data_IF_284072997401
#
_entry.id   IF_284072997401
#
_cell.length_a   1.000
_cell.length_b   1.000
_cell.length_c   1.000
_cell.angle_alpha   90.00
_cell.angle_beta   90.00
_cell.angle_gamma   90.00
#
_symmetry.space_group_name_H-M   'P 1'
#
loop_
_entity.id
_entity.type
_entity.pdbx_description
1 polymer ?
#
# COMPACT_ATOMS: atom_id res chain seq x y z
N UNK A 1 -26.30 13.86 -55.81
CA UNK A 1 -25.37 13.16 -54.89
C UNK A 1 -26.20 12.34 -53.90
N UNK A 2 -26.43 11.56 -53.79
CA UNK A 2 -27.32 10.42 -53.15
C UNK A 2 -26.61 10.68 -51.43
N UNK A 3 -27.28 11.53 -50.27
CA UNK A 3 -26.45 10.89 -49.09
C UNK A 3 -26.53 9.59 -48.16
N UNK A 4 -25.90 9.04 -48.23
CA UNK A 4 -25.41 7.83 -47.69
C UNK A 4 -26.17 7.50 -45.85
N UNK A 5 -26.96 7.02 -45.63
CA UNK A 5 -28.12 6.90 -44.39
C UNK A 5 -26.60 7.00 -43.76
N UNK A 6 -26.90 7.92 -42.38
CA UNK A 6 -26.22 7.78 -41.03
C UNK A 6 -26.92 6.63 -39.90
N UNK A 7 -26.37 5.90 -40.22
CA UNK A 7 -27.16 4.51 -39.39
C UNK A 7 -26.89 5.22 -37.59
N UNK A 8 -27.60 5.76 -36.71
CA UNK A 8 -27.62 6.19 -35.63
C UNK A 8 -27.35 4.70 -34.89
N UNK A 9 -26.45 4.47 -33.92
CA UNK A 9 -26.79 2.93 -33.54
C UNK A 9 -26.99 3.19 -31.92
N UNK A 10 -28.77 2.70 -32.15
CA UNK A 10 -29.43 2.32 -30.57
C UNK A 10 -28.63 1.42 -29.69
N UNK A 11 -27.75 2.04 -28.42
CA UNK A 11 -27.51 1.61 -27.84
C UNK A 11 -28.26 0.72 -27.01
N UNK A 12 -28.72 -0.51 -26.98
CA UNK A 12 -29.48 -1.30 -25.99
C UNK A 12 -29.11 -1.81 -25.07
N UNK A 13 -29.42 -1.88 -24.08
CA UNK A 13 -30.06 -2.35 -22.45
C UNK A 13 -29.23 -2.95 -22.59
N UNK A 14 -29.53 -4.40 -23.73
CA UNK A 14 -28.51 -5.87 -23.44
C UNK A 14 -27.29 -5.74 -23.71
N UNK A 15 -26.88 -4.91 -24.53
CA UNK A 15 -25.62 -5.03 -25.11
C UNK A 15 -24.60 -4.42 -24.30
N UNK A 16 -25.30 -3.31 -23.44
CA UNK A 16 -24.11 -2.48 -22.66
C UNK A 16 -24.08 -3.13 -20.94
N UNK A 17 -24.76 -4.62 -20.50
CA UNK A 17 -24.81 -4.88 -19.35
C UNK A 17 -23.28 -5.87 -19.80
N UNK A 18 -22.72 -6.56 -20.96
CA UNK A 18 -21.58 -7.29 -21.23
C UNK A 18 -20.40 -6.34 -20.86
N UNK A 19 -20.68 -5.33 -21.59
CA UNK A 19 -19.31 -4.45 -21.38
C UNK A 19 -19.36 -4.00 -20.19
N UNK A 20 -20.31 -3.23 -19.22
CA UNK A 20 -19.83 -2.73 -18.16
C UNK A 20 -19.89 -3.74 -16.95
N UNK A 21 -20.42 -5.24 -17.23
CA UNK A 21 -20.36 -6.31 -16.37
C UNK A 21 -18.38 -6.55 -16.31
N UNK A 22 -18.15 -6.32 -17.65
CA UNK A 22 -16.55 -7.23 -18.06
C UNK A 22 -15.58 -5.99 -17.25
N UNK A 23 -15.98 -4.50 -17.05
CA UNK A 23 -15.35 -3.27 -16.47
C UNK A 23 -15.35 -3.74 -14.89
N UNK A 24 -15.85 -3.92 -14.85
CA UNK A 24 -16.29 -4.19 -12.97
C UNK A 24 -15.42 -5.46 -12.61
N UNK A 25 -15.03 -6.54 -13.56
CA UNK A 25 -14.08 -7.56 -12.82
C UNK A 25 -12.63 -7.04 -12.87
N UNK A 26 -12.38 -5.98 -13.50
CA UNK A 26 -10.89 -5.99 -13.70
C UNK A 26 -10.09 -5.61 -12.45
N UNK A 27 -10.93 -4.96 -11.01
CA UNK A 27 -10.08 -4.75 -9.99
C UNK A 27 -9.47 -6.41 -9.58
N UNK A 28 -10.66 -7.41 -10.05
CA UNK A 28 -9.83 -8.67 -9.37
C UNK A 28 -8.98 -9.61 -10.06
N UNK A 29 -8.69 -8.95 -11.46
CA UNK A 29 -7.72 -9.78 -12.31
C UNK A 29 -6.11 -9.05 -11.85
N UNK A 30 -6.24 -8.59 -10.56
CA UNK A 30 -4.17 -8.16 -10.03
C UNK A 30 -3.71 -7.49 -10.58
N UNK A 31 -3.46 -5.91 -10.76
CA UNK A 31 -1.96 -5.12 -11.11
C UNK A 31 -0.80 -6.04 -9.98
N UNK A 32 -0.37 -7.10 -10.85
CA UNK A 32 1.19 -7.39 -10.69
C UNK A 32 2.04 -6.47 -10.23
N UNK A 33 2.06 -5.53 -8.88
CA UNK A 33 3.03 -4.33 -8.32
C UNK A 33 4.21 -5.06 -9.07
N UNK A 34 5.61 -5.50 -9.62
CA UNK A 34 6.24 -4.87 -9.54
C UNK A 34 7.04 -4.35 -8.73
N UNK A 35 7.73 -4.72 -7.53
CA UNK A 35 8.87 -3.67 -6.96
C UNK A 35 9.48 -3.62 -7.81
N UNK A 36 10.02 -1.98 -8.91
CA UNK A 36 11.10 -1.49 -9.38
C UNK A 36 11.69 -1.02 -7.57
N UNK A 37 12.60 -2.16 -6.97
CA UNK A 37 13.25 -1.52 -5.82
C UNK A 37 14.84 -0.68 -6.93
N UNK A 38 14.49 0.24 -6.69
CA UNK A 38 15.19 1.13 -7.20
C UNK A 38 15.92 1.45 -5.48
N UNK A 39 17.03 0.47 -5.11
CA UNK A 39 17.49 1.32 -3.82
C UNK A 39 19.51 0.53 -4.03
N UNK A 40 20.01 1.08 -5.18
CA UNK A 40 21.33 1.50 -5.25
C UNK A 40 21.68 0.39 -3.93
N UNK A 41 22.42 -0.80 -3.99
CA UNK A 41 22.91 -1.29 -3.12
C UNK A 41 24.56 -0.87 -2.45
N UNK A 42 24.12 0.05 -2.00
CA UNK A 42 25.40 0.36 -0.91
C UNK A 42 25.68 -0.81 0.07
N UNK A 43 26.82 -1.21 -0.32
CA UNK A 43 27.42 -2.54 0.60
C UNK A 43 27.86 -1.89 1.79
N UNK A 44 27.02 -2.24 2.89
CA UNK A 44 27.49 -2.03 3.90
C UNK A 44 26.78 -2.46 4.90
N UNK A 45 26.67 -3.48 5.77
CA UNK A 45 25.20 -4.27 6.69
C UNK A 45 24.35 -4.23 7.53
N UNK A 46 24.14 -2.90 7.49
CA UNK A 46 23.17 -2.25 8.92
C UNK A 46 22.25 -1.21 7.40
N UNK A 47 21.34 -2.55 7.49
CA UNK A 47 20.11 -1.28 6.47
C UNK A 47 18.88 -0.53 7.39
N UNK A 48 19.07 0.80 7.41
CA UNK A 48 18.97 1.84 7.66
C UNK A 48 17.64 2.51 7.19
N UNK A 49 16.60 2.54 7.83
CA UNK A 49 15.17 3.10 7.20
C UNK A 49 14.98 4.46 7.89
N UNK A 50 14.13 5.03 7.18
CA UNK A 50 13.98 6.67 7.57
C UNK A 50 12.52 6.91 7.76
N UNK A 51 11.78 7.12 8.86
CA UNK A 51 10.98 7.19 9.64
C UNK A 51 10.11 9.06 9.99
N UNK A 52 9.31 8.91 9.96
CA UNK A 52 8.64 10.10 10.54
C UNK A 52 8.00 9.90 12.08
N UNK A 53 8.68 11.24 13.07
CA UNK A 53 8.53 11.14 13.93
C UNK A 53 7.00 11.34 14.19
N UNK A 54 6.16 11.34 15.81
CA UNK A 54 4.78 11.99 15.50
C UNK A 54 4.61 13.21 15.47
N UNK A 55 5.86 14.24 15.90
CA UNK A 55 6.16 15.55 15.42
C UNK A 55 6.43 16.04 14.13
N UNK A 56 6.86 15.17 13.51
CA UNK A 56 6.96 15.15 11.61
C UNK A 56 8.40 15.32 11.55
N UNK A 57 9.34 14.98 12.42
CA UNK A 57 10.84 15.33 12.08
C UNK A 57 11.27 13.90 11.74
N UNK A 58 12.33 13.90 10.87
CA UNK A 58 13.00 12.76 10.24
C UNK A 58 13.62 12.19 10.82
N UNK A 59 14.02 10.82 11.24
CA UNK A 59 14.73 9.86 12.04
C UNK A 59 14.97 8.73 11.02
N UNK A 60 16.90 8.06 10.93
CA UNK A 60 17.25 7.26 10.79
C UNK A 60 17.39 6.40 11.81
N UNK A 61 16.87 5.22 11.57
CA UNK A 61 16.96 3.85 12.49
C UNK A 61 17.19 2.74 11.49
N UNK A 62 18.06 2.08 12.53
CA UNK A 62 18.35 0.79 12.09
C UNK A 62 17.35 -0.65 11.94
N UNK A 63 17.07 -0.93 11.08
CA UNK A 63 16.02 -1.70 10.57
C UNK A 63 15.94 -3.55 10.91
N UNK A 64 16.85 -3.16 12.05
CA UNK A 64 17.05 -4.30 13.24
C UNK A 64 16.17 -4.04 14.40
N UNK A 65 16.23 -2.64 14.77
CA UNK A 65 15.35 -2.17 15.80
C UNK A 65 14.20 -2.21 15.30
N UNK A 66 13.53 -2.13 14.34
CA UNK A 66 12.39 -1.84 13.89
C UNK A 66 11.36 -3.17 14.17
N UNK A 67 12.05 -4.43 14.20
CA UNK A 67 11.56 -5.52 14.61
C UNK A 67 11.16 -5.80 16.13
N UNK A 68 12.03 -5.22 16.95
CA UNK A 68 11.47 -4.76 18.41
C UNK A 68 10.23 -4.06 18.62
N UNK A 69 10.15 -2.87 17.65
CA UNK A 69 9.26 -2.00 17.69
C UNK A 69 8.08 -2.42 17.69
N UNK A 70 7.13 -2.25 18.55
CA UNK A 70 5.28 -2.73 19.16
C UNK A 70 4.79 -1.47 18.62
N UNK A 71 3.56 -1.26 18.14
CA UNK A 71 2.92 -0.13 18.00
C UNK A 71 1.94 -0.40 19.68
N UNK A 72 2.20 0.32 20.69
CA UNK A 72 1.63 0.87 21.51
C UNK A 72 0.51 1.66 21.92
N UNK A 73 -0.67 0.92 22.28
CA UNK A 73 -2.08 1.32 22.89
C UNK A 73 -1.71 2.77 23.63
N UNK A 74 -2.97 3.34 23.32
CA UNK A 74 -3.11 4.86 24.75
C UNK A 74 -3.33 3.90 25.65
N UNK A 75 -3.94 2.64 26.46
CA UNK A 75 -4.08 2.13 27.65
C UNK A 75 -2.96 0.48 27.66
N UNK A 76 -1.92 0.72 28.25
CA UNK A 76 -1.40 -0.47 28.16
C UNK A 76 -0.67 -0.29 29.60
N UNK A 77 -1.18 -1.80 30.04
CA UNK A 77 -0.36 -2.09 31.66
C UNK A 77 0.54 -1.30 31.77
N UNK A 78 1.52 -1.08 32.94
CA UNK A 78 2.45 -0.84 33.65
C UNK A 78 3.40 -2.00 33.26
N UNK A 79 2.65 -4.03 33.72
CA UNK A 79 3.85 -4.69 33.85
C UNK A 79 3.89 -4.83 32.13
N UNK A 80 3.48 -4.68 31.42
CA UNK A 80 3.83 -4.77 29.96
C UNK A 80 4.25 -4.05 29.27
N UNK A 81 4.54 -2.28 29.51
CA UNK A 81 4.88 -1.74 29.19
C UNK A 81 6.72 -1.90 30.29
N UNK A 82 6.57 -1.99 30.62
CA UNK A 82 8.05 -2.06 31.51
C UNK A 82 8.46 -3.25 31.17
N UNK A 83 8.10 -4.83 30.99
CA UNK A 83 8.69 -6.00 30.43
C UNK A 83 9.14 -5.60 28.39
N UNK A 84 8.16 -4.62 28.10
CA UNK A 84 8.88 -3.98 26.47
C UNK A 84 9.78 -3.62 26.68
N UNK A 85 10.46 -2.58 27.72
CA UNK A 85 10.94 -1.73 27.81
C UNK A 85 12.59 -2.48 28.10
N UNK A 86 12.22 -3.77 28.68
CA UNK A 86 13.60 -4.86 29.25
C UNK A 86 13.55 -4.55 30.49
N UNK A 87 12.81 -3.50 31.02
CA UNK A 87 13.22 -3.51 33.05
C UNK A 87 12.56 -4.54 33.54
N UNK A 88 13.48 -4.88 34.49
CA UNK A 88 12.43 -6.51 35.58
C UNK A 88 11.40 -5.36 36.16
N UNK A 89 10.39 -6.00 36.80
CA UNK A 89 9.99 -5.43 37.34
C UNK A 89 10.18 -5.62 38.90
#
# INVERSE_FOLDING_TARGET
MKSLPTKTLSISRRRLLPLLGSVFLIPFFGFKNSPEKSSMLIINNEEYKTLLKPDGTIVKIKASSLKNAKIIKKNISNKSFLNWLGKKI
#
